data_IF_738596100724
#
_entry.id   IF_738596100724
#
_cell.length_a   1.000
_cell.length_b   1.000
_cell.length_c   1.000
_cell.angle_alpha   90.00
_cell.angle_beta   90.00
_cell.angle_gamma   90.00
#
_symmetry.space_group_name_H-M   'P 1'
#
loop_
_entity.id
_entity.type
_entity.pdbx_description
1 polymer ?
#
# COMPACT_ATOMS: atom_id res chain seq x y z
N UNK A 1 -4.45 -6.23 -1.71
CA UNK A 1 -5.23 -4.96 -1.76
C UNK A 1 -4.95 -4.50 -0.25
N UNK A 2 -4.74 -5.16 0.73
CA UNK A 2 -4.25 -4.71 2.17
C UNK A 2 -2.85 -3.65 2.13
N UNK A 3 -1.60 -5.41 2.10
CA UNK A 3 -0.27 -5.12 2.19
C UNK A 3 0.11 -4.59 1.12
N UNK A 4 -0.60 -4.27 -0.62
CA UNK A 4 0.04 -3.40 -1.32
C UNK A 4 -0.40 -2.20 -1.03
N UNK A 5 -1.58 -1.62 -0.58
CA UNK A 5 -1.04 -0.20 0.11
C UNK A 5 -0.27 -0.35 1.65
N UNK A 6 -0.51 -0.86 2.34
CA UNK A 6 0.84 -0.77 3.27
C UNK A 6 2.25 -0.24 2.46
N UNK A 7 2.73 -1.64 1.52
CA UNK A 7 3.73 -1.41 1.17
C UNK A 7 4.30 -0.25 0.13
N UNK A 8 2.78 0.30 -0.70
CA UNK A 8 2.85 1.28 -1.21
C UNK A 8 3.22 2.85 -0.04
N UNK A 9 2.79 2.53 0.80
CA UNK A 9 2.90 3.84 1.89
C UNK A 9 4.40 3.71 2.76
N UNK A 10 5.06 2.73 2.72
CA UNK A 10 5.97 2.73 3.39
C UNK A 10 7.09 2.79 2.18
N UNK A 11 6.93 2.65 0.69
CA UNK A 11 7.99 3.41 -0.27
C UNK A 11 7.68 4.84 -0.72
N UNK A 12 6.70 5.54 -0.57
CA UNK A 12 6.38 6.62 -0.47
C UNK A 12 7.59 7.80 1.00
N UNK A 13 7.00 7.14 2.33
CA UNK A 13 7.92 7.51 3.29
C UNK A 13 9.44 7.37 3.67
N UNK A 14 9.73 6.46 2.53
CA UNK A 14 11.01 6.40 1.96
C UNK A 14 11.90 7.08 1.26
N UNK A 15 11.09 7.49 0.69
CA UNK A 15 11.25 8.62 -0.82
C UNK A 15 11.47 7.84 -1.99
N UNK A 16 11.43 6.77 -2.28
CA UNK A 16 11.46 5.56 -3.55
C UNK A 16 10.18 6.14 -4.60
N UNK A 17 8.68 6.59 -3.65
CA UNK A 17 7.97 7.02 -5.12
C UNK A 17 7.64 8.28 -4.53
N UNK A 18 7.54 9.18 -5.85
CA UNK A 18 7.21 10.08 -5.66
C UNK A 18 6.28 11.01 -5.63
N UNK A 19 5.58 10.02 -6.11
CA UNK A 19 3.39 9.93 -6.34
C UNK A 19 2.94 10.12 -4.95
N UNK A 20 1.81 11.03 -4.53
CA UNK A 20 1.13 10.54 -3.73
C UNK A 20 0.19 9.51 -3.90
N UNK A 21 -0.16 8.85 -2.63
CA UNK A 21 -1.02 7.83 -2.48
C UNK A 21 -2.43 8.18 -3.54
N UNK A 22 -2.92 9.37 -2.76
CA UNK A 22 -3.84 9.78 -4.13
C UNK A 22 -3.99 9.65 -5.81
N UNK A 23 -3.01 9.89 -5.96
CA UNK A 23 -2.73 9.52 -7.48
C UNK A 23 -2.61 8.57 -8.12
N UNK A 24 -1.86 7.52 -7.32
CA UNK A 24 -1.28 5.93 -7.51
C UNK A 24 -2.72 5.72 -7.65
N UNK A 25 -4.02 5.87 -6.18
CA UNK A 25 -4.91 4.91 -6.23
C UNK A 25 -5.88 5.98 -7.32
N UNK A 26 -6.21 7.02 -7.85
CA UNK A 26 -7.06 7.56 -8.93
C UNK A 26 -6.37 7.03 -10.38
N UNK A 27 -4.64 6.63 -10.33
CA UNK A 27 -4.40 6.08 -12.03
C UNK A 27 -5.14 4.62 -12.19
N UNK A 28 -6.13 3.70 -11.02
CA UNK A 28 -6.10 2.35 -11.24
C UNK A 28 -5.08 1.65 -11.86
N UNK A 29 -4.09 2.04 -11.80
CA UNK A 29 -2.66 1.36 -12.34
C UNK A 29 -1.93 0.50 -11.31
N UNK A 30 -2.16 -0.83 -11.25
CA UNK A 30 -1.61 -2.04 -10.22
C UNK A 30 0.55 -1.77 -10.40
N UNK A 31 0.71 -0.98 -11.60
CA UNK A 31 2.90 -0.91 -11.52
C UNK A 31 2.87 0.40 -10.88
N UNK A 32 1.76 1.22 -10.74
CA UNK A 32 1.88 2.28 -10.47
C UNK A 32 2.32 2.34 -8.72
N UNK A 33 2.00 0.77 -7.67
CA UNK A 33 1.92 0.65 -6.43
C UNK A 33 3.41 0.46 -5.94
N UNK A 34 3.82 0.47 -4.85
CA UNK A 34 4.88 -0.18 -4.52
C UNK A 34 5.24 -1.61 -3.97
N UNK A 35 6.05 -1.71 -3.57
CA UNK A 35 6.14 -3.74 -3.15
C UNK A 35 4.48 -3.93 -2.41
N UNK A 36 4.80 -5.81 -2.43
CA UNK A 36 4.02 -5.98 -1.54
C UNK A 36 3.94 -6.25 -0.06
N UNK A 37 3.89 -5.63 1.07
CA UNK A 37 4.37 -5.70 2.11
C UNK A 37 4.52 -7.10 2.64
N UNK A 38 5.38 -8.11 3.54
CA UNK A 38 5.28 -9.05 4.01
C UNK A 38 4.16 -9.37 4.91
N UNK A 39 3.87 -10.96 4.59
CA UNK A 39 2.39 -11.79 5.34
C UNK A 39 2.42 -11.28 6.77
N UNK A 40 3.40 -11.89 7.62
CA UNK A 40 3.79 -11.85 8.84
C UNK A 40 3.56 -10.61 9.67
N UNK A 41 3.30 -9.68 9.15
CA UNK A 41 3.17 -8.19 9.42
C UNK A 41 1.78 -7.88 9.76
N UNK A 42 0.76 -8.75 8.90
CA UNK A 42 -0.43 -8.20 8.70
C UNK A 42 -1.39 -9.47 9.67
N UNK A 43 -1.95 -8.24 10.70
CA UNK A 43 -3.29 -9.41 11.65
C UNK A 43 -4.47 -8.97 11.41
N UNK A 44 -5.84 -9.65 11.26
CA UNK A 44 -7.25 -9.68 11.38
C UNK A 44 -7.23 -9.51 13.06
N UNK A 45 -7.80 -7.85 13.54
CA UNK A 45 -8.16 -7.19 14.42
C UNK A 45 -9.77 -7.37 15.12
N UNK A 46 -10.12 -7.40 14.38
CA UNK A 46 -12.11 -7.45 14.50
C UNK A 46 -13.09 -7.49 13.39
N UNK A 47 -14.15 -8.07 13.64
CA UNK A 47 -14.74 -8.21 12.64
C UNK A 47 -16.22 -7.81 13.52
N UNK A 48 -16.62 -6.79 12.70
CA UNK A 48 -18.36 -6.32 13.19
C UNK A 48 -19.06 -6.78 12.53
N UNK A 49 -20.70 -7.17 13.07
CA UNK A 49 -21.95 -7.93 12.54
C UNK A 49 -22.70 -6.52 12.40
#
# INVERSE_FOLDING_TARGET
MVRIIVGTLVDIGRGRIKESLKNIIDSKERGMCGHTAPAHGLFLKKVDY
#
